data_IF_774491294091
#
_entry.id   IF_774491294091
#
_cell.length_a   1.000
_cell.length_b   1.000
_cell.length_c   1.000
_cell.angle_alpha   90.00
_cell.angle_beta   90.00
_cell.angle_gamma   90.00
#
_symmetry.space_group_name_H-M   'P 1'
#
loop_
_entity.id
_entity.type
_entity.pdbx_description
1 polymer ?
#
# COMPACT_ATOMS: atom_id res chain seq x y z
N UNK A 1 4.66 10.02 -5.38
CA UNK A 1 5.54 11.56 -6.14
C UNK A 1 5.73 10.99 -7.47
N UNK A 2 5.72 12.06 -8.47
CA UNK A 2 6.02 12.02 -10.09
C UNK A 2 7.03 12.70 -9.93
N UNK A 3 8.14 11.63 -10.75
CA UNK A 3 9.96 12.06 -11.33
C UNK A 3 10.23 10.46 -10.53
N UNK A 4 9.79 9.56 -10.09
CA UNK A 4 11.10 8.97 -9.86
C UNK A 4 11.06 7.87 -11.06
N UNK A 5 11.88 7.44 -11.21
CA UNK A 5 12.45 5.85 -12.18
C UNK A 5 12.27 4.25 -11.69
N UNK A 6 11.10 3.75 -11.92
CA UNK A 6 11.38 2.57 -11.00
C UNK A 6 11.69 1.37 -11.47
N UNK A 7 12.18 0.04 -10.95
CA UNK A 7 12.17 -0.48 -11.97
C UNK A 7 10.75 -1.67 -11.24
N UNK A 8 10.69 -2.53 -12.49
CA UNK A 8 9.59 -3.57 -12.27
C UNK A 8 10.51 -5.12 -12.55
N UNK A 9 10.15 -5.65 -11.45
CA UNK A 9 11.07 -7.33 -11.22
C UNK A 9 9.80 -7.45 -10.65
N UNK A 10 9.55 -9.42 -11.42
CA UNK A 10 8.63 -10.52 -11.94
C UNK A 10 9.03 -11.40 -11.08
N UNK A 11 8.23 -12.07 -10.51
CA UNK A 11 8.36 -13.80 -9.99
C UNK A 11 7.86 -13.67 -8.33
N UNK A 12 8.00 -14.42 -7.10
CA UNK A 12 7.61 -14.89 -6.40
C UNK A 12 7.51 -13.86 -4.92
N UNK A 13 6.99 -12.59 -4.25
CA UNK A 13 7.25 -12.29 -3.42
C UNK A 13 8.09 -12.62 -2.20
N UNK A 14 8.93 -13.85 -2.04
CA UNK A 14 9.40 -14.31 -1.56
C UNK A 14 11.08 -13.74 -2.08
N UNK A 15 11.53 -13.64 -3.02
CA UNK A 15 12.83 -13.07 -3.79
C UNK A 15 12.79 -11.88 -3.03
N UNK A 16 11.32 -10.63 -3.09
CA UNK A 16 11.61 -9.55 -2.64
C UNK A 16 12.20 -9.28 -1.22
N UNK A 17 12.33 -9.81 -0.05
CA UNK A 17 12.16 -10.18 1.35
C UNK A 17 13.66 -9.08 1.39
N UNK A 18 14.22 -9.36 0.73
CA UNK A 18 16.09 -8.48 0.87
C UNK A 18 15.74 -7.03 0.92
N UNK A 19 14.73 -6.67 0.48
CA UNK A 19 14.81 -5.17 0.66
C UNK A 19 14.16 -4.49 1.33
N UNK A 20 14.94 -3.58 2.37
CA UNK A 20 15.05 -2.70 3.31
C UNK A 20 13.69 -2.65 4.00
N UNK A 21 13.14 -1.79 2.43
CA UNK A 21 11.97 -1.19 3.44
C UNK A 21 10.61 -1.70 2.29
N UNK A 22 11.00 -3.10 1.74
CA UNK A 22 10.44 -3.77 0.20
C UNK A 22 9.90 -2.65 -0.81
N UNK A 23 8.73 -3.52 -1.56
CA UNK A 23 8.64 -2.27 -3.10
C UNK A 23 7.94 -1.41 -2.83
N UNK A 24 7.97 -0.11 -3.47
CA UNK A 24 7.18 1.01 -3.67
C UNK A 24 5.78 0.84 -3.98
N UNK A 25 5.51 -0.24 -5.11
CA UNK A 25 4.53 -0.77 -5.54
C UNK A 25 4.72 -2.16 -5.92
N UNK A 26 3.71 -3.07 -5.71
CA UNK A 26 3.12 -4.47 -6.21
C UNK A 26 1.81 -4.87 -6.54
N UNK A 27 1.51 -5.88 -7.12
CA UNK A 27 0.60 -6.49 -7.21
C UNK A 27 0.80 -7.86 -7.86
N UNK A 28 -0.18 -9.01 -7.70
CA UNK A 28 -0.16 -9.99 -8.34
C UNK A 28 -0.47 -9.82 -9.30
N UNK A 29 0.14 -10.92 -10.43
CA UNK A 29 0.23 -11.04 -12.12
C UNK A 29 -1.36 -10.59 -12.96
N UNK A 30 -2.07 -11.09 -12.10
CA UNK A 30 -3.70 -10.97 -12.42
C UNK A 30 -4.22 -8.81 -12.63
N UNK A 31 -3.31 -8.59 -11.44
CA UNK A 31 -3.48 -6.87 -11.19
C UNK A 31 -5.17 -6.88 -11.19
N UNK A 32 -5.29 -8.00 -10.09
CA UNK A 32 -6.57 -7.67 -9.18
C UNK A 32 -6.46 -6.47 -8.06
N UNK A 33 -5.29 -6.49 -7.52
CA UNK A 33 -5.13 -5.05 -6.74
C UNK A 33 -4.18 -5.16 -6.32
N UNK A 34 -3.64 -3.94 -6.16
CA UNK A 34 -2.33 -3.27 -5.69
C UNK A 34 -1.82 -2.61 -4.25
N UNK A 35 -0.53 -2.69 -3.72
CA UNK A 35 0.15 -1.72 -2.65
C UNK A 35 0.62 -0.76 -3.07
N UNK A 36 0.74 0.42 -2.28
CA UNK A 36 1.64 1.48 -3.12
C UNK A 36 2.10 1.93 -1.45
N UNK A 37 3.52 1.91 -1.46
CA UNK A 37 4.06 2.64 0.01
C UNK A 37 4.95 3.75 -0.69
N UNK A 38 4.73 4.82 0.24
CA UNK A 38 6.05 6.47 -0.09
C UNK A 38 6.28 6.22 1.15
N UNK A 39 7.89 6.49 0.79
CA UNK A 39 8.87 6.46 1.42
C UNK A 39 8.79 7.47 2.85
N UNK A 40 8.07 8.39 2.30
CA UNK A 40 7.99 9.62 3.27
C UNK A 40 6.72 9.36 3.94
N UNK A 41 5.99 8.65 4.12
CA UNK A 41 4.85 7.93 5.18
C UNK A 41 4.64 6.90 5.78
N UNK A 42 4.26 6.50 6.76
CA UNK A 42 4.14 5.50 7.51
C UNK A 42 3.30 4.35 7.49
N UNK A 43 2.77 4.59 6.08
CA UNK A 43 1.00 3.72 5.86
C UNK A 43 1.25 3.59 4.34
N UNK A 44 0.44 2.52 4.05
CA UNK A 44 0.43 2.25 3.05
C UNK A 44 -1.09 1.98 2.17
N UNK A 45 -1.27 2.22 1.30
CA UNK A 45 -2.44 1.92 0.42
C UNK A 45 -2.52 0.54 -0.18
N UNK A 46 -4.02 0.45 -0.07
CA UNK A 46 -3.99 -1.14 -0.78
C UNK A 46 -5.61 -1.01 -1.64
N UNK A 47 -5.23 -0.90 -2.87
CA UNK A 47 -6.20 -0.59 -3.80
C UNK A 47 -6.41 -1.54 -4.09
N UNK A 48 -8.14 -2.29 -4.49
CA UNK A 48 -8.56 -3.44 -5.07
C UNK A 48 -9.70 -3.98 -4.85
N UNK A 49 -10.59 -4.76 -5.56
CA UNK A 49 -12.42 -4.96 -5.04
C UNK A 49 -12.80 -4.65 -4.04
N UNK A 50 -14.06 -4.75 -3.67
CA UNK A 50 -14.79 -4.32 -2.72
C UNK A 50 -14.33 -5.48 -1.64
N UNK A 51 -14.91 -6.79 -1.58
CA UNK A 51 -14.74 -7.94 -0.87
C UNK A 51 -13.34 -8.13 -0.24
N UNK A 52 -12.12 -7.43 -0.99
CA UNK A 52 -10.20 -7.14 -0.69
C UNK A 52 -11.03 -6.69 0.33
N UNK A 53 -10.52 -5.25 -0.02
CA UNK A 53 -11.14 -4.22 1.16
C UNK A 53 -12.13 -4.20 2.73
N UNK A 54 -12.94 -5.08 2.33
CA UNK A 54 -13.90 -5.46 3.36
C UNK A 54 -12.50 -6.21 4.57
N UNK A 55 -12.54 -7.61 3.77
CA UNK A 55 -11.49 -8.64 4.67
C UNK A 55 -9.86 -7.74 4.91
N UNK A 56 -9.23 -6.68 4.42
CA UNK A 56 -8.05 -5.66 5.32
C UNK A 56 -9.07 -4.93 6.27
N UNK A 57 -9.97 -4.55 5.79
CA UNK A 57 -10.52 -3.73 7.32
C UNK A 57 -11.44 -4.09 8.23
N UNK A 58 -11.56 -5.58 8.25
CA UNK A 58 -11.65 -6.66 9.04
C UNK A 58 -10.88 -7.25 9.87
N UNK A 59 -9.36 -6.85 9.68
CA UNK A 59 -8.33 -7.82 9.77
C UNK A 59 -8.05 -7.43 11.37
N UNK A 60 -7.79 -8.27 12.68
CA UNK A 60 -7.65 -8.02 13.71
C UNK A 60 -6.13 -7.56 14.26
N UNK A 61 -5.13 -7.99 13.40
CA UNK A 61 -3.80 -7.56 13.20
C UNK A 61 -3.42 -6.54 12.46
N UNK A 62 -4.46 -6.33 11.42
CA UNK A 62 -3.86 -4.59 10.33
C UNK A 62 -4.97 -3.63 11.18
N UNK A 63 -4.06 -2.40 11.03
CA UNK A 63 -4.49 -0.85 11.14
C UNK A 63 -5.33 -0.71 10.01
N UNK A 64 -6.28 -0.36 9.73
CA UNK A 64 -6.42 -0.16 8.52
C UNK A 64 -7.80 0.78 8.49
N UNK A 65 -7.99 1.92 7.33
CA UNK A 65 -8.69 2.82 7.45
C UNK A 65 -9.38 2.77 5.97
N UNK A 66 -10.76 3.26 5.38
CA UNK A 66 -10.80 3.54 4.09
C UNK A 66 -10.57 4.52 3.55
N UNK A 67 -9.73 4.62 2.59
CA UNK A 67 -8.90 5.96 1.75
C UNK A 67 -10.40 6.39 0.77
N UNK A 68 -10.20 7.30 0.71
CA UNK A 68 -10.74 8.39 -0.71
C UNK A 68 -10.26 9.61 -0.94
N UNK A 69 -10.65 9.65 -2.02
CA UNK A 69 -9.84 10.73 -3.11
C UNK A 69 -9.85 12.58 -2.46
N UNK A 70 -11.10 12.42 -1.25
CA UNK A 70 -10.84 13.38 -0.76
C UNK A 70 -10.01 13.43 0.81
N UNK A 71 -9.30 12.46 1.17
CA UNK A 71 -8.24 12.18 2.06
C UNK A 71 -6.81 13.16 1.68
N UNK A 72 -6.46 13.89 2.53
CA UNK A 72 -5.37 14.73 2.34
C UNK A 72 -4.26 13.71 2.28
N UNK A 73 -2.83 13.42 1.87
CA UNK A 73 -1.99 12.43 2.10
C UNK A 73 -1.12 13.44 2.92
N UNK A 74 -0.87 14.36 3.38
CA UNK A 74 0.23 14.77 4.41
C UNK A 74 0.01 14.18 5.91
N UNK A 75 0.83 14.23 6.77
CA UNK A 75 1.11 13.91 7.94
C UNK A 75 0.18 14.13 8.85
N UNK A 76 -0.06 15.60 8.79
CA UNK A 76 -1.27 16.35 9.25
C UNK A 76 -3.00 15.27 9.07
N UNK A 77 -2.88 14.39 8.31
CA UNK A 77 -4.33 13.70 8.06
C UNK A 77 -4.28 12.91 8.97
N UNK A 78 -3.11 12.32 9.41
CA UNK A 78 -3.28 11.04 10.53
C UNK A 78 -4.30 11.41 11.69
N UNK A 79 -5.06 10.29 12.11
CA UNK A 79 -6.19 11.15 13.47
C UNK A 79 -5.81 9.88 13.91
N UNK A 80 -5.75 8.76 13.99
CA UNK A 80 -5.47 7.58 14.62
C UNK A 80 -3.77 7.11 15.22
N UNK A 81 -2.65 8.08 14.99
CA UNK A 81 -1.74 8.30 15.45
C UNK A 81 -1.09 9.35 15.60
N UNK A 82 -2.08 10.37 16.23
CA UNK A 82 -1.54 11.60 16.82
C UNK A 82 -0.92 11.49 18.37
#
# INVERSE_FOLDING_TARGET
MPNRDYLLFTGSVERGAGWEDGPNLWWPDDRAWCVASEIDFPYSYVGGPTDLIVNILAHPFLEATPATLADGITADSDKINS
#
